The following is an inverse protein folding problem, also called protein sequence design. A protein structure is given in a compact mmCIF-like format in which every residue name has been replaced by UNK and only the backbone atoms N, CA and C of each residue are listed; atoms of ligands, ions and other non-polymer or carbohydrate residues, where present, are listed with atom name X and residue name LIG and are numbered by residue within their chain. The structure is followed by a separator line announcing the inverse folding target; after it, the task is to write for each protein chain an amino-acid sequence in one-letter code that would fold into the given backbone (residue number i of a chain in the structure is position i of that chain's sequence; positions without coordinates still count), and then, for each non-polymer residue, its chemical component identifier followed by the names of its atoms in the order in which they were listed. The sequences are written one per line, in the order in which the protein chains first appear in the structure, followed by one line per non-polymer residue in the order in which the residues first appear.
data_IF_352651867113
#
_entry.id   IF_352651867113
#
_cell.length_a   1.000
_cell.length_b   1.000
_cell.length_c   1.000
_cell.angle_alpha   90.00
_cell.angle_beta   90.00
_cell.angle_gamma   90.00
#
_symmetry.space_group_name_H-M   'P 1'
#
loop_
_entity.id
_entity.type
_entity.pdbx_description
1 polymer ?
#
# COMPACT_ATOMS: atom_id res chain seq x y z
N UNK A 1 -25.14 -54.91 87.44
CA UNK A 1 -26.33 -55.52 86.22
C UNK A 1 -26.49 -54.36 85.16
N UNK A 2 -26.76 -54.79 83.97
CA UNK A 2 -26.50 -53.88 82.65
C UNK A 2 -25.50 -53.18 82.63
N UNK A 3 -24.47 -54.05 81.39
CA UNK A 3 -23.54 -53.31 80.63
C UNK A 3 -23.68 -52.42 79.77
N UNK A 4 -23.24 -51.04 79.23
CA UNK A 4 -23.03 -49.85 78.07
C UNK A 4 -21.88 -50.07 77.56
N UNK A 5 -21.41 -50.94 76.62
CA UNK A 5 -20.43 -50.97 75.50
C UNK A 5 -20.39 -49.63 74.47
N UNK A 6 -19.50 -48.72 74.88
CA UNK A 6 -19.14 -47.85 74.12
C UNK A 6 -18.73 -47.67 72.45
N UNK A 7 -19.79 -47.48 71.45
CA UNK A 7 -18.86 -47.37 70.22
C UNK A 7 -18.26 -46.83 69.78
N UNK A 8 -16.69 -46.96 69.93
CA UNK A 8 -15.90 -45.85 68.83
C UNK A 8 -16.27 -45.18 67.38
N UNK A 9 -16.02 -44.75 67.06
CA UNK A 9 -16.51 -43.59 65.92
C UNK A 9 -14.99 -43.41 65.38
N UNK A 10 -14.94 -44.10 63.97
CA UNK A 10 -13.13 -43.83 62.94
C UNK A 10 -13.78 -42.25 62.84
N UNK A 11 -12.44 -41.97 62.23
CA UNK A 11 -12.52 -40.83 61.76
C UNK A 11 -12.41 -40.69 60.23
N UNK A 12 -13.91 -40.44 60.08
CA UNK A 12 -13.75 -40.47 58.53
C UNK A 12 -12.31 -39.22 57.30
N UNK A 13 -11.68 -39.50 56.73
CA UNK A 13 -10.89 -39.10 55.69
C UNK A 13 -11.35 -38.76 54.36
N UNK A 14 -11.55 -37.44 54.21
CA UNK A 14 -12.09 -36.87 53.59
C UNK A 14 -10.99 -36.48 52.17
N UNK A 15 -10.36 -37.31 51.25
CA UNK A 15 -9.60 -36.41 50.31
C UNK A 15 -10.20 -35.60 49.11
N UNK A 16 -10.13 -34.51 49.31
CA UNK A 16 -10.47 -33.25 48.51
C UNK A 16 -9.71 -33.36 47.51
N UNK A 17 -9.99 -33.74 46.55
CA UNK A 17 -9.87 -33.97 45.15
C UNK A 17 -9.85 -32.36 44.64
N UNK A 18 -8.63 -31.38 44.78
CA UNK A 18 -8.38 -30.49 44.08
C UNK A 18 -8.42 -30.42 42.43
N UNK A 19 -9.83 -30.30 41.76
CA UNK A 19 -9.72 -30.10 40.31
C UNK A 19 -9.12 -29.12 39.93
N UNK A 20 -7.88 -29.27 39.39
CA UNK A 20 -7.52 -27.94 38.83
C UNK A 20 -8.07 -28.34 37.54
N UNK A 21 -9.17 -26.42 37.16
CA UNK A 21 -9.55 -26.46 36.13
C UNK A 21 -8.41 -25.74 35.08
N UNK A 22 -7.79 -26.19 33.99
CA UNK A 22 -6.92 -25.91 33.21
C UNK A 22 -7.62 -23.81 32.77
N UNK A 23 -7.28 -22.84 33.32
CA UNK A 23 -7.69 -21.49 32.43
C UNK A 23 -6.98 -21.90 31.25
N UNK A 24 -8.25 -22.08 29.90
CA UNK A 24 -8.19 -21.73 29.13
C UNK A 24 -8.20 -19.76 28.70
N UNK A 25 -6.97 -19.33 28.73
CA UNK A 25 -6.44 -18.10 28.47
C UNK A 25 -7.53 -18.31 27.03
N UNK A 26 -8.29 -17.56 27.23
CA UNK A 26 -8.73 -16.35 26.33
C UNK A 26 -7.92 -15.88 25.98
N UNK A 27 -7.06 -16.15 24.59
CA UNK A 27 -6.20 -15.08 24.19
C UNK A 27 -7.49 -14.14 23.30
N UNK A 28 -7.46 -12.68 23.55
CA UNK A 28 -8.19 -11.69 23.51
C UNK A 28 -7.86 -11.56 21.70
N UNK A 29 -7.91 -11.56 20.53
CA UNK A 29 -8.23 -11.18 19.55
C UNK A 29 -8.12 -9.66 19.88
N UNK A 30 -7.76 -9.00 19.75
CA UNK A 30 -7.22 -7.13 19.46
C UNK A 30 -8.83 -6.95 18.88
N UNK A 31 -10.36 -6.48 19.99
CA UNK A 31 -11.20 -6.14 18.81
C UNK A 31 -10.34 -4.31 18.05
N UNK A 32 -10.42 -4.64 16.83
CA UNK A 32 -10.51 -3.45 16.32
C UNK A 32 -12.04 -3.02 16.38
N UNK A 33 -11.78 -1.46 16.41
CA UNK A 33 -13.41 -1.23 16.75
C UNK A 33 -13.94 -0.49 15.34
N UNK A 34 -15.30 -0.40 15.35
CA UNK A 34 -16.04 -0.02 13.95
C UNK A 34 -14.68 1.37 13.48
N UNK A 35 -15.16 1.48 12.25
CA UNK A 35 -14.13 2.78 11.77
C UNK A 35 -15.19 4.23 11.72
N UNK A 36 -14.38 5.13 11.81
CA UNK A 36 -15.25 6.84 12.01
C UNK A 36 -15.87 6.89 11.17
N UNK A 37 -17.55 7.23 11.70
CA UNK A 37 -18.05 7.75 10.77
C UNK A 37 -17.79 8.81 9.83
N UNK A 38 -17.86 8.52 8.33
CA UNK A 38 -17.25 9.54 7.35
C UNK A 38 -18.57 9.83 6.63
N UNK A 39 -18.56 11.27 6.08
CA UNK A 39 -19.83 11.60 5.35
C UNK A 39 -19.52 11.72 3.75
N UNK A 40 -18.55 11.35 3.31
CA UNK A 40 -18.47 11.58 2.06
C UNK A 40 -18.66 10.06 1.34
N UNK A 41 -19.46 10.39 -0.35
CA UNK A 41 -20.22 9.54 -1.52
C UNK A 41 -18.86 8.35 -1.30
N UNK A 42 -17.77 8.38 -1.23
CA UNK A 42 -16.97 7.18 -1.74
C UNK A 42 -15.82 7.72 -0.81
N UNK A 43 -15.20 6.77 -0.17
CA UNK A 43 -13.50 6.89 0.81
C UNK A 43 -12.97 5.30 0.67
N UNK A 44 -12.05 5.18 0.80
CA UNK A 44 -11.12 4.19 0.91
C UNK A 44 -9.99 4.63 1.86
N UNK A 45 -9.28 3.82 2.63
CA UNK A 45 -7.90 3.53 3.22
C UNK A 45 -7.54 2.34 3.07
N UNK A 46 -6.46 2.53 2.57
CA UNK A 46 -5.21 1.66 2.19
C UNK A 46 -3.75 1.05 3.05
N UNK A 47 -2.97 0.30 3.23
CA UNK A 47 -1.61 0.50 3.71
C UNK A 47 -1.09 0.47 2.48
N UNK A 48 0.12 1.07 1.84
CA UNK A 48 0.45 1.41 1.04
C UNK A 48 1.70 0.29 0.80
N UNK A 49 1.96 -0.57 1.89
CA UNK A 49 3.22 -1.49 1.44
C UNK A 49 2.34 -2.62 0.94
N UNK A 50 1.55 -3.31 1.71
CA UNK A 50 0.87 -4.50 1.48
C UNK A 50 0.05 -4.42 0.03
N UNK A 51 -0.89 -2.44 0.11
CA UNK A 51 -2.39 -3.25 -0.58
C UNK A 51 -3.45 -3.34 0.83
N UNK A 52 -3.93 -3.82 1.98
CA UNK A 52 -4.37 -4.27 2.42
C UNK A 52 -5.23 -2.83 2.48
N UNK A 53 -6.34 -3.24 2.16
CA UNK A 53 -8.05 -2.42 2.65
C UNK A 53 -8.13 -2.47 3.67
N UNK A 54 -8.19 -1.36 4.95
CA UNK A 54 -8.37 -1.18 6.22
C UNK A 54 -9.76 -0.62 6.39
N UNK A 55 -10.49 0.50 5.41
CA UNK A 55 -11.74 0.98 5.79
C UNK A 55 -12.39 1.27 3.99
N UNK A 56 -13.11 0.83 3.63
CA UNK A 56 -13.93 1.18 2.52
C UNK A 56 -15.01 1.46 2.53
N UNK A 57 -15.97 2.26 1.76
CA UNK A 57 -17.01 2.50 1.31
C UNK A 57 -17.57 3.25 -0.06
N UNK A 58 -18.30 2.03 -0.74
CA UNK A 58 -18.50 3.00 -2.27
C UNK A 58 -16.90 2.75 -2.68
N UNK A 59 -15.92 2.30 -2.70
CA UNK A 59 -14.74 2.80 -2.96
C UNK A 59 -14.72 2.41 -4.75
N UNK A 60 -15.51 1.67 -5.12
CA UNK A 60 -15.62 1.19 -7.05
C UNK A 60 -16.89 2.30 -7.60
N UNK A 61 -17.54 3.25 -6.68
CA UNK A 61 -18.37 3.99 -6.95
C UNK A 61 -17.28 5.40 -8.03
N UNK A 62 -17.68 5.10 -9.17
CA UNK A 62 -17.27 6.09 -10.36
C UNK A 62 -18.18 7.90 -10.15
N UNK A 63 -17.25 8.52 -9.90
CA UNK A 63 -17.73 10.04 -9.63
C UNK A 63 -16.14 10.87 -10.43
N UNK A 64 -16.66 12.65 -10.82
CA UNK A 64 -15.70 13.11 -11.05
C UNK A 64 -14.53 13.02 -10.23
N UNK A 65 -13.89 12.87 -11.14
CA UNK A 65 -12.14 13.02 -9.93
C UNK A 65 -11.87 14.67 -9.52
N UNK A 66 -12.56 15.63 -10.58
CA UNK A 66 -12.04 16.90 -10.08
C UNK A 66 -10.09 16.90 -10.45
N UNK A 67 -9.60 17.81 -9.71
CA UNK A 67 -8.24 18.19 -9.75
C UNK A 67 -7.40 16.91 -9.03
N UNK A 68 -8.13 15.76 -8.76
CA UNK A 68 -7.23 14.36 -8.59
C UNK A 68 -6.98 13.98 -9.73
N UNK A 69 -7.39 14.19 -10.90
CA UNK A 69 -6.86 13.82 -12.69
C UNK A 69 -5.48 14.23 -12.56
N UNK A 70 -4.98 15.31 -11.69
CA UNK A 70 -3.39 15.65 -12.11
C UNK A 70 -2.63 15.03 -11.42
N UNK A 71 -3.04 13.92 -10.31
CA UNK A 71 -2.19 13.13 -9.77
C UNK A 71 -1.52 12.24 -11.48
N UNK A 72 -2.35 11.48 -11.82
CA UNK A 72 -1.95 10.97 -13.15
C UNK A 72 -0.62 11.82 -14.27
N UNK A 73 -1.66 13.48 -14.11
CA UNK A 73 -0.65 13.96 -14.92
C UNK A 73 0.59 14.28 -15.07
N UNK A 74 0.92 14.05 -13.20
CA UNK A 74 2.29 14.50 -12.49
C UNK A 74 3.14 13.07 -12.33
N UNK A 75 2.14 12.21 -12.48
CA UNK A 75 2.72 11.21 -12.60
C UNK A 75 3.72 10.68 -13.95
N UNK A 76 3.06 10.94 -15.30
CA UNK A 76 2.84 10.78 -16.32
C UNK A 76 5.09 11.58 -16.52
N UNK A 77 4.48 13.17 -15.88
CA UNK A 77 5.62 13.94 -16.10
C UNK A 77 6.69 13.23 -15.42
N UNK A 78 6.67 12.68 -14.14
CA UNK A 78 7.76 11.98 -13.66
C UNK A 78 8.30 10.87 -14.40
N UNK A 79 7.12 10.15 -14.75
CA UNK A 79 7.95 8.78 -16.00
C UNK A 79 8.83 9.48 -17.39
N UNK A 80 8.28 10.61 -17.54
CA UNK A 80 9.03 11.25 -19.08
C UNK A 80 10.61 11.54 -18.45
N UNK A 81 10.61 12.20 -17.15
CA UNK A 81 11.55 12.47 -16.31
C UNK A 81 12.79 11.20 -16.28
N UNK A 82 12.07 10.09 -15.47
CA UNK A 82 13.24 9.60 -15.02
C UNK A 82 13.35 8.54 -16.44
N UNK A 83 12.54 8.09 -17.26
CA UNK A 83 13.41 7.91 -18.98
C UNK A 83 14.33 8.60 -19.69
N UNK A 84 14.45 9.78 -18.94
CA UNK A 84 15.53 10.94 -19.48
C UNK A 84 14.90 11.95 -20.64
N UNK A 85 13.82 11.14 -21.64
CA UNK A 85 12.46 12.14 -22.39
C UNK A 85 12.31 13.66 -22.10
N UNK A 86 12.69 14.22 -20.84
CA UNK A 86 12.26 15.34 -20.06
C UNK A 86 13.30 15.87 -19.47
N UNK A 87 13.71 16.73 -19.28
CA UNK A 87 14.44 17.64 -18.42
C UNK A 87 13.93 18.83 -17.39
N UNK A 88 14.54 19.03 -16.35
CA UNK A 88 13.87 19.77 -15.49
C UNK A 88 13.95 20.60 -15.51
N UNK A 89 15.40 21.37 -16.48
CA UNK A 89 15.47 22.41 -16.72
C UNK A 89 14.48 22.83 -17.36
N UNK A 90 14.01 21.93 -18.83
CA UNK A 90 13.69 22.14 -20.12
C UNK A 90 12.64 23.39 -19.94
N UNK A 91 12.38 24.44 -21.14
CA UNK A 91 11.82 24.98 -21.31
C UNK A 91 10.26 24.91 -21.99
N UNK A 92 9.55 24.82 -21.47
CA UNK A 92 8.23 24.63 -21.78
C UNK A 92 7.28 26.17 -22.95
N UNK A 93 7.40 26.06 -23.86
CA UNK A 93 6.89 26.92 -25.02
C UNK A 93 5.33 27.05 -24.24
N UNK A 94 4.83 28.36 -23.41
CA UNK A 94 3.35 28.52 -23.01
C UNK A 94 2.19 29.00 -24.47
N UNK A 95 1.50 27.57 -25.03
CA UNK A 95 0.61 28.23 -25.94
C UNK A 95 -1.17 29.18 -25.39
N UNK A 96 -1.66 29.37 -26.22
CA UNK A 96 -2.53 29.84 -25.83
C UNK A 96 -4.20 29.13 -25.32
N UNK A 97 -4.04 27.82 -25.83
CA UNK A 97 -4.70 26.81 -25.10
C UNK A 97 -3.87 27.07 -23.16
N UNK A 98 -2.83 26.94 -23.38
CA UNK A 98 -2.28 27.28 -21.76
C UNK A 98 -2.12 28.64 -20.67
N UNK A 99 -2.97 28.97 -21.69
CA UNK A 99 -2.78 30.79 -20.72
C UNK A 99 -3.84 30.72 -19.91
N UNK A 100 -3.17 31.67 -19.56
CA UNK A 100 -3.79 31.53 -17.79
C UNK A 100 -5.35 32.27 -18.23
N UNK A 101 -5.27 33.16 -18.12
CA UNK A 101 -6.56 33.91 -19.42
C UNK A 101 -6.95 32.94 -20.53
N UNK A 102 -7.34 31.65 -20.71
CA UNK A 102 -7.75 31.24 -21.61
C UNK A 102 -9.37 31.01 -20.82
N UNK A 103 -10.58 31.47 -21.24
CA UNK A 103 -12.24 31.44 -20.66
C UNK A 103 -12.47 30.13 -20.07
N UNK A 104 -12.12 29.24 -20.80
CA UNK A 104 -12.08 27.17 -20.32
C UNK A 104 -11.43 27.56 -18.63
N UNK A 105 -11.22 28.19 -18.36
CA UNK A 105 -10.14 28.03 -16.85
C UNK A 105 -10.82 28.97 -15.57
N UNK A 106 -11.84 29.64 -16.45
CA UNK A 106 -12.50 30.37 -15.68
C UNK A 106 -12.92 30.32 -14.39
N UNK A 107 -13.04 31.01 -13.09
CA UNK A 107 -13.02 30.63 -11.72
C UNK A 107 -11.82 29.20 -11.15
N UNK A 108 -11.56 28.43 -11.80
CA UNK A 108 -10.62 27.83 -11.99
C UNK A 108 -9.39 27.63 -11.02
N UNK A 109 -8.61 26.82 -10.57
CA UNK A 109 -7.04 26.86 -10.29
C UNK A 109 -5.64 27.34 -11.40
N UNK A 110 -5.27 27.98 -10.88
CA UNK A 110 -3.97 28.58 -12.15
C UNK A 110 -2.69 28.47 -11.91
N UNK A 111 -1.57 28.53 -12.47
CA UNK A 111 -0.21 28.91 -12.30
C UNK A 111 0.17 30.32 -12.28
N UNK A 112 -1.30 31.00 -13.49
CA UNK A 112 -0.67 31.92 -13.82
C UNK A 112 0.67 32.37 -14.95
N UNK A 113 0.47 31.17 -15.73
CA UNK A 113 1.36 31.13 -16.70
C UNK A 113 0.94 31.93 -18.27
N UNK A 114 1.55 32.68 -19.06
CA UNK A 114 1.09 33.69 -20.37
C UNK A 114 2.21 33.05 -21.29
N UNK A 115 1.23 33.29 -22.92
CA UNK A 115 2.24 33.02 -24.13
C UNK A 115 3.40 33.76 -24.24
N UNK A 116 4.71 33.14 -24.78
CA UNK A 116 6.06 34.25 -24.57
C UNK A 116 7.13 34.48 -23.48
N UNK A 117 6.23 33.83 -22.47
CA UNK A 117 7.18 33.52 -21.11
C UNK A 117 7.46 31.91 -20.86
N UNK A 118 8.16 31.17 -21.62
CA UNK A 118 8.27 29.42 -21.02
C UNK A 118 8.27 29.38 -19.83
N UNK A 119 8.19 28.34 -19.50
CA UNK A 119 8.27 27.89 -17.83
C UNK A 119 8.81 26.74 -17.83
N UNK A 120 9.89 26.78 -17.05
CA UNK A 120 10.78 25.44 -16.55
C UNK A 120 10.13 24.38 -16.60
N UNK A 121 9.95 23.07 -16.77
CA UNK A 121 9.08 21.83 -16.14
C UNK A 121 8.96 21.69 -14.71
N UNK A 122 10.21 22.12 -14.23
CA UNK A 122 10.28 22.03 -12.74
C UNK A 122 8.86 22.70 -11.91
N UNK A 123 9.09 23.98 -12.34
CA UNK A 123 8.16 25.27 -11.76
C UNK A 123 6.49 24.63 -12.48
N UNK A 124 6.60 24.27 -13.66
CA UNK A 124 5.39 23.66 -14.02
C UNK A 124 4.79 22.39 -12.72
N UNK A 125 5.77 21.52 -12.97
CA UNK A 125 5.55 20.46 -11.57
C UNK A 125 4.94 20.72 -10.49
N UNK A 126 5.62 21.94 -9.73
CA UNK A 126 5.19 22.72 -8.39
C UNK A 126 3.80 23.40 -9.19
N UNK A 127 3.50 24.28 -10.31
CA UNK A 127 2.53 24.72 -10.50
C UNK A 127 1.34 23.57 -10.11
N UNK A 128 1.38 22.42 -10.85
CA UNK A 128 0.24 21.17 -10.87
C UNK A 128 0.02 20.59 -9.60
N UNK A 129 1.21 20.55 -8.95
CA UNK A 129 1.13 19.48 -7.49
C UNK A 129 0.39 20.79 -6.78
N UNK A 130 1.05 21.96 -6.08
CA UNK A 130 0.97 22.44 -5.30
C UNK A 130 -0.35 23.86 -5.40
N UNK A 131 -0.30 24.47 -6.39
CA UNK A 131 -1.10 25.52 -7.27
C UNK A 131 -2.54 25.00 -7.73
N UNK A 132 -2.59 23.91 -8.51
CA UNK A 132 -3.19 23.01 -9.19
C UNK A 132 -3.98 23.73 -9.79
N UNK A 133 -2.23 24.14 -10.56
CA UNK A 133 -2.69 24.72 -11.93
C UNK A 133 -3.48 23.92 -13.36
N UNK A 134 -4.58 24.30 -13.85
CA UNK A 134 -5.03 24.07 -14.86
C UNK A 134 -4.03 24.57 -16.31
N UNK A 135 -3.78 25.67 -16.28
CA UNK A 135 -2.74 26.22 -17.33
C UNK A 135 -1.27 25.17 -17.35
N UNK A 136 -1.14 25.27 -16.67
CA UNK A 136 0.24 24.49 -15.69
C UNK A 136 0.15 23.47 -16.73
N UNK A 137 -1.29 22.11 -16.33
CA UNK A 137 -1.62 21.33 -16.66
C UNK A 137 -1.61 20.93 -18.20
N UNK A 138 -1.74 21.89 -19.02
CA UNK A 138 -2.47 21.64 -20.40
C UNK A 138 -1.17 22.13 -20.44
N UNK A 139 -0.13 23.37 -20.41
CA UNK A 139 1.20 23.36 -20.79
C UNK A 139 1.78 21.71 -20.84
N UNK A 140 1.51 21.44 -20.15
CA UNK A 140 3.08 20.20 -19.29
C UNK A 140 2.30 19.15 -20.80
N UNK A 141 1.36 19.15 -20.83
CA UNK A 141 0.79 17.73 -21.50
C UNK A 141 0.83 18.12 -23.30
N UNK A 142 0.44 19.33 -23.44
CA UNK A 142 1.09 20.13 -25.17
C UNK A 142 2.36 19.47 -25.19
N UNK A 143 3.31 19.82 -24.14
CA UNK A 143 4.75 19.15 -24.41
C UNK A 143 4.91 18.46 -24.25
N UNK A 144 4.47 17.30 -23.96
CA UNK A 144 5.01 15.76 -23.83
C UNK A 144 4.09 15.38 -24.73
N UNK A 145 2.72 15.42 -25.41
CA UNK A 145 2.64 14.54 -26.48
C UNK A 145 2.05 15.77 -27.64
N UNK A 146 2.23 16.53 -27.53
CA UNK A 146 1.93 17.63 -29.12
C UNK A 146 0.65 18.26 -28.45
N UNK A 147 -0.26 17.67 -27.79
CA UNK A 147 -1.90 18.28 -27.65
C UNK A 147 -2.09 17.67 -26.68
N UNK A 148 -2.82 18.98 -26.17
CA UNK A 148 -3.50 17.83 -25.14
C UNK A 148 -4.72 16.20 -24.89
N UNK A 149 -5.20 16.39 -25.96
CA UNK A 149 -5.90 15.32 -26.67
C UNK A 149 -4.79 14.02 -27.02
N UNK A 150 -4.00 14.12 -27.25
CA UNK A 150 -3.22 12.95 -27.52
C UNK A 150 -2.40 12.75 -26.01
N UNK A 151 -2.29 13.43 -25.37
CA UNK A 151 -1.78 13.37 -23.81
C UNK A 151 -2.89 12.85 -22.75
N UNK A 152 -3.97 12.82 -23.27
CA UNK A 152 -5.50 12.35 -22.43
C UNK A 152 -5.51 11.18 -23.11
N UNK A 153 -5.13 10.48 -24.58
CA UNK A 153 -4.80 9.38 -24.88
C UNK A 153 -3.96 8.69 -24.17
N UNK A 154 -2.94 9.07 -23.84
CA UNK A 154 -1.57 8.81 -22.84
C UNK A 154 -1.92 8.23 -21.76
N UNK A 155 -2.99 9.15 -20.94
CA UNK A 155 -3.53 9.05 -19.41
C UNK A 155 -4.33 7.89 -19.77
N UNK A 156 -5.30 7.60 -20.59
CA UNK A 156 -5.98 6.59 -20.66
C UNK A 156 -5.35 5.37 -20.90
N UNK A 157 -4.13 4.99 -21.44
CA UNK A 157 -2.98 4.16 -21.78
C UNK A 157 -2.61 4.18 -20.73
N UNK A 158 -2.09 4.59 -19.91
CA UNK A 158 -1.64 4.57 -18.47
C UNK A 158 -2.53 4.12 -17.60
N UNK A 159 -4.15 4.45 -17.16
CA UNK A 159 -5.04 3.79 -16.76
C UNK A 159 -4.97 2.39 -17.05
N UNK A 160 -5.16 1.73 -18.13
CA UNK A 160 -5.09 0.41 -18.43
C UNK A 160 -4.27 -0.32 -18.23
N UNK A 161 -2.74 -0.32 -18.36
CA UNK A 161 -1.31 -0.56 -17.73
C UNK A 161 -1.37 -0.66 -16.58
N UNK A 162 -2.11 0.24 -15.92
CA UNK A 162 -2.25 0.08 -14.16
C UNK A 162 -3.62 -0.37 -13.72
N UNK A 163 -4.43 -0.91 -14.17
CA UNK A 163 -5.51 -1.79 -14.37
C UNK A 163 -6.64 -1.29 -13.78
N UNK A 164 -6.68 0.23 -14.21
CA UNK A 164 -7.97 0.94 -13.47
C UNK A 164 -9.14 1.00 -13.75
N UNK A 165 -9.75 0.01 -13.47
CA UNK A 165 -11.16 -0.67 -14.45
C UNK A 165 -12.26 0.54 -14.10
N UNK A 166 -12.12 1.27 -13.20
CA UNK A 166 -13.42 2.34 -12.76
C UNK A 166 -13.09 3.85 -13.63
N UNK A 167 -11.65 4.29 -14.14
CA UNK A 167 -11.56 5.15 -14.60
C UNK A 167 -10.94 5.53 -16.30
N UNK A 168 -11.71 6.88 -16.20
CA UNK A 168 -11.54 7.29 -17.86
C UNK A 168 -11.10 9.12 -17.84
N UNK A 169 -10.41 9.03 -18.49
CA UNK A 169 -10.00 10.86 -18.34
C UNK A 169 -10.24 11.27 -20.19
N UNK A 170 -11.01 12.52 -19.69
CA UNK A 170 -11.52 13.44 -20.83
C UNK A 170 -10.42 14.61 -21.11
N UNK A 171 -9.77 15.34 -19.89
CA UNK A 171 -8.85 16.22 -19.78
C UNK A 171 -8.06 16.09 -18.77
N UNK A 172 -6.53 16.81 -19.33
CA UNK A 172 -5.42 16.73 -18.33
C UNK A 172 -5.19 17.36 -16.78
N UNK A 173 -6.42 18.12 -16.47
CA UNK A 173 -6.62 18.83 -15.05
C UNK A 173 -7.75 18.92 -14.83
N UNK A 174 -8.81 17.89 -14.94
CA UNK A 174 -10.13 17.26 -14.25
C UNK A 174 -11.25 18.48 -13.99
N UNK A 175 -11.13 19.26 -15.34
CA UNK A 175 -12.46 19.99 -15.24
C UNK A 175 -13.36 19.00 -15.94
N UNK A 176 -15.13 19.26 -15.37
CA UNK A 176 -15.80 19.02 -15.85
C UNK A 176 -16.07 18.22 -17.38
N UNK A 177 -16.87 16.43 -17.18
CA UNK A 177 -17.15 15.99 -18.63
C UNK A 177 -17.96 15.34 -18.05
N UNK A 178 -19.28 14.51 -18.61
CA UNK A 178 -19.40 13.37 -18.17
C UNK A 178 -18.95 12.25 -18.20
N UNK A 179 -18.00 12.29 -19.32
CA UNK A 179 -17.22 10.64 -19.29
C UNK A 179 -16.24 10.59 -18.23
N UNK A 180 -15.69 11.90 -17.44
CA UNK A 180 -14.26 12.13 -16.96
C UNK A 180 -14.41 11.44 -15.56
N UNK A 181 -14.41 10.51 -15.11
CA UNK A 181 -14.89 9.76 -13.83
C UNK A 181 -13.83 8.56 -13.41
N UNK A 182 -13.04 8.61 -11.80
CA UNK A 182 -12.81 7.88 -11.33
C UNK A 182 -13.05 7.43 -10.09
N UNK A 183 -12.72 5.89 -9.29
CA UNK A 183 -13.25 5.88 -8.57
C UNK A 183 -11.80 6.08 -7.03
N UNK A 184 -11.77 5.83 -5.68
CA UNK A 184 -11.83 6.04 -4.56
C UNK A 184 -10.10 4.97 -4.92
N UNK A 185 -10.60 3.61 -5.25
CA UNK A 185 -9.78 2.69 -5.96
C UNK A 185 -8.21 3.12 -6.73
N UNK A 186 -9.04 3.43 -7.49
CA UNK A 186 -8.09 3.56 -8.46
C UNK A 186 -7.09 4.78 -8.57
N UNK A 187 -7.99 5.63 -7.82
CA UNK A 187 -6.94 6.96 -7.28
C UNK A 187 -5.93 6.47 -6.42
N UNK A 188 -6.28 5.68 -5.60
CA UNK A 188 -5.16 4.94 -4.28
C UNK A 188 -4.55 4.22 -5.63
N UNK A 189 -4.68 3.16 -6.23
CA UNK A 189 -3.85 2.93 -7.08
C UNK A 189 -2.54 3.81 -7.95
N UNK A 190 -3.04 5.08 -8.17
CA UNK A 190 -2.29 6.32 -9.24
C UNK A 190 -0.95 6.73 -8.19
N UNK A 191 -2.34 6.80 -6.77
CA UNK A 191 -1.21 7.41 -5.30
C UNK A 191 0.17 6.46 -5.19
N UNK A 192 -0.19 5.25 -4.71
CA UNK A 192 0.66 4.46 -4.76
C UNK A 192 1.77 4.44 -6.19
N UNK A 193 1.32 4.51 -7.09
CA UNK A 193 1.74 3.91 -8.38
C UNK A 193 3.53 5.34 -7.91
N UNK A 194 2.38 6.36 -7.82
CA UNK A 194 3.19 7.92 -7.84
C UNK A 194 4.59 8.14 -6.72
N UNK A 195 3.85 7.57 -5.61
CA UNK A 195 4.79 7.06 -4.71
C UNK A 195 6.01 6.13 -4.42
N UNK A 196 5.67 4.93 -5.45
CA UNK A 196 6.64 3.67 -5.04
C UNK A 196 7.79 4.18 -6.72
N UNK A 197 7.27 4.34 -7.80
CA UNK A 197 8.21 4.75 -8.68
C UNK A 197 8.86 5.76 -8.41
N UNK A 198 8.58 7.01 -8.51
CA UNK A 198 8.90 8.37 -8.28
C UNK A 198 9.18 8.86 -7.00
N UNK A 199 10.25 8.24 -6.29
CA UNK A 199 9.83 9.16 -5.10
C UNK A 199 10.61 10.41 -4.77
N UNK A 200 11.75 10.63 -5.58
CA UNK A 200 12.04 12.01 -5.41
C UNK A 200 11.40 12.99 -5.97
N UNK A 201 10.18 12.75 -6.88
CA UNK A 201 9.07 14.02 -7.36
C UNK A 201 8.62 14.13 -6.50
N UNK A 202 7.90 12.46 -6.15
CA UNK A 202 7.18 12.66 -4.59
C UNK A 202 7.16 13.57 -3.50
N UNK A 203 8.03 14.21 -3.04
CA UNK A 203 8.63 14.95 -1.97
C UNK A 203 8.41 16.48 -2.73
N UNK A 204 8.45 16.55 -3.81
CA UNK A 204 7.30 17.93 -4.08
C UNK A 204 6.01 18.11 -3.20
N UNK A 205 4.88 16.86 -3.42
CA UNK A 205 4.03 17.26 -2.51
C UNK A 205 3.67 17.52 -1.31
N UNK A 206 4.89 17.28 -0.56
CA UNK A 206 5.43 18.04 0.93
C UNK A 206 5.47 19.57 0.73
N UNK A 207 5.86 20.18 -0.13
CA UNK A 207 6.01 21.58 0.29
C UNK A 207 4.74 22.32 -0.26
N UNK A 208 4.63 23.18 0.99
CA UNK A 208 3.72 23.59 1.14
C UNK A 208 3.43 24.71 0.46
N UNK A 209 4.05 25.92 -0.10
CA UNK A 209 4.25 26.55 -1.21
C UNK A 209 5.12 27.17 -2.21
N UNK A 210 4.82 27.56 -3.09
CA UNK A 210 6.08 27.89 -3.76
C UNK A 210 5.34 29.62 -4.63
N UNK A 211 6.53 30.00 -5.52
CA UNK A 211 6.64 31.53 -5.44
C UNK A 211 6.47 31.13 -7.03
N UNK A 212 5.36 31.77 -7.87
CA UNK A 212 5.75 31.93 -9.41
C UNK A 212 5.53 33.54 -10.10
N UNK A 213 6.48 33.92 -10.93
CA UNK A 213 6.27 35.29 -11.69
C UNK A 213 5.44 36.16 -10.09
N UNK A 214 6.65 36.21 -8.50
CA UNK A 214 6.26 37.24 -7.72
C UNK A 214 4.65 36.68 -6.72
N UNK A 215 4.47 35.81 -7.63
CA UNK A 215 2.74 35.26 -6.99
C UNK A 215 3.45 34.28 -5.93
N UNK A 216 2.82 34.09 -4.50
CA UNK A 216 3.05 33.18 -3.75
C UNK A 216 1.67 32.37 -3.69
N UNK A 217 2.11 31.08 -3.75
CA UNK A 217 0.59 30.26 -4.35
C UNK A 217 1.02 28.69 -3.12
N UNK A 218 0.28 28.35 -2.92
CA UNK A 218 0.20 27.50 -1.42
C UNK A 218 -0.30 26.03 -1.54
N UNK A 219 -0.12 25.42 -1.30
CA UNK A 219 -0.44 23.71 -1.19
C UNK A 219 -2.36 24.17 -0.35
N UNK A 220 -2.78 23.27 -1.13
CA UNK A 220 -4.36 23.40 -0.74
C UNK A 220 -4.54 21.76 -0.28
N UNK A 221 -3.37 21.31 0.48
CA UNK A 221 -3.67 20.39 1.34
C UNK A 221 -3.06 20.78 2.60
N UNK A 222 -5.00 21.03 3.44
CA UNK A 222 -4.02 21.31 4.72
C UNK A 222 -3.73 20.94 5.63
N UNK A 223 -3.62 19.34 5.30
CA UNK A 223 -2.88 18.54 6.67
C UNK A 223 -1.33 18.66 6.39
N UNK A 224 -0.71 19.23 5.31
CA UNK A 224 0.58 19.44 5.35
C UNK A 224 1.15 20.10 6.67
N UNK A 225 0.40 21.30 6.91
CA UNK A 225 -0.04 21.89 8.09
C UNK A 225 -0.09 21.42 9.40
N UNK A 226 -0.57 20.93 9.71
CA UNK A 226 -1.38 20.50 10.81
C UNK A 226 -0.81 19.15 11.19
N UNK A 227 -0.54 17.92 10.57
CA UNK A 227 0.04 17.19 11.04
C UNK A 227 1.74 16.38 9.98
N UNK A 228 2.45 16.68 10.69
CA UNK A 228 3.96 16.39 10.52
C UNK A 228 4.27 15.26 9.60
N UNK A 229 3.31 14.14 10.14
CA UNK A 229 3.65 12.94 9.19
C UNK A 229 3.00 12.70 8.21
N UNK A 230 2.19 13.75 7.47
CA UNK A 230 1.64 13.58 6.34
C UNK A 230 2.45 14.06 5.09
N UNK A 231 2.22 13.66 4.13
CA UNK A 231 3.16 14.31 3.68
C UNK A 231 2.99 14.39 1.53
N UNK A 232 1.59 14.24 1.80
CA UNK A 232 0.90 14.14 0.16
C UNK A 232 -0.78 14.10 0.56
N UNK A 233 -1.21 14.26 -0.43
CA UNK A 233 -1.03 14.45 -1.98
C UNK A 233 -2.16 15.33 -3.05
N UNK A 234 -3.19 15.04 -3.26
CA UNK A 234 -3.81 16.34 -4.26
C UNK A 234 -4.94 16.31 -3.55
N UNK A 235 -6.25 17.65 -3.78
CA UNK A 235 -7.31 17.84 -3.59
C UNK A 235 -8.03 18.26 -4.69
N UNK A 236 -9.40 17.77 -4.66
CA UNK A 236 -9.99 18.14 -6.06
C UNK A 236 -11.33 18.70 -5.19
N UNK A 237 -11.88 19.89 -6.36
CA UNK A 237 -13.50 20.14 -6.13
C UNK A 237 -13.88 21.12 -7.55
N UNK A 238 -15.08 20.51 -7.82
CA UNK A 238 -16.03 21.00 -8.81
C UNK A 238 -17.75 21.15 -8.26
N UNK A 239 -18.47 22.05 -8.04
CA UNK A 239 -19.77 21.74 -8.16
C UNK A 239 -20.28 20.47 -8.35
N UNK A 240 -19.97 19.45 -9.14
CA UNK A 240 -20.51 18.54 -9.74
C UNK A 240 -19.69 17.44 -8.82
N UNK A 241 -18.78 17.25 -8.64
CA UNK A 241 -17.41 16.35 -7.40
C UNK A 241 -17.57 16.36 -6.29
N UNK A 242 -18.35 17.32 -5.55
CA UNK A 242 -17.68 18.10 -4.29
C UNK A 242 -16.32 18.35 -3.72
N UNK A 243 -16.08 18.61 -2.80
CA UNK A 243 -14.65 18.36 -2.26
C UNK A 243 -14.06 16.82 -1.97
N UNK A 244 -12.91 16.83 -2.22
CA UNK A 244 -12.01 15.49 -2.14
C UNK A 244 -10.57 15.67 -2.05
N UNK A 245 -10.00 14.23 -1.79
CA UNK A 245 -8.56 14.76 -0.70
C UNK A 245 -8.17 13.58 -0.74
N UNK A 246 -6.71 13.21 -1.82
CA UNK A 246 -6.59 11.66 -1.64
C UNK A 246 -5.33 12.37 -0.46
N UNK A 247 -4.68 11.62 0.58
CA UNK A 247 -3.37 12.33 1.40
C UNK A 247 -2.73 10.90 1.49
N UNK A 248 -1.81 10.92 2.09
CA UNK A 248 -0.60 10.20 2.44
C UNK A 248 -0.21 10.68 3.59
N UNK A 249 0.28 9.71 4.36
CA UNK A 249 0.85 9.46 5.89
C UNK A 249 1.84 8.53 6.13
N UNK A 250 2.90 8.60 6.75
CA UNK A 250 3.62 7.58 7.06
C UNK A 250 4.23 7.91 8.95
N UNK A 251 3.86 6.86 9.66
CA UNK A 251 4.29 6.97 11.30
C UNK A 251 4.82 5.36 11.42
N UNK A 252 6.16 5.70 12.21
CA UNK A 252 6.38 4.47 12.66
C UNK A 252 7.10 3.18 11.55
N UNK A 253 7.35 3.51 10.84
CA UNK A 253 7.48 2.49 9.49
C UNK A 253 6.20 2.69 8.20
N UNK A 254 5.02 2.44 8.78
CA UNK A 254 3.92 2.49 7.95
C UNK A 254 3.28 3.57 7.71
N UNK A 255 3.22 2.79 6.30
CA UNK A 255 2.42 4.54 5.07
C UNK A 255 0.93 4.21 5.10
N UNK A 256 0.28 5.03 5.07
CA UNK A 256 -1.45 4.74 4.85
C UNK A 256 -1.65 5.95 3.73
N UNK A 257 -2.36 5.34 2.99
CA UNK A 257 -3.47 6.10 1.73
C UNK A 257 -4.73 5.96 2.26
N UNK A 258 -5.13 7.40 2.38
CA UNK A 258 -6.62 7.56 2.12
C UNK A 258 -7.27 8.78 1.18
N UNK A 259 -8.38 8.45 0.49
CA UNK A 259 -8.81 8.94 -0.43
C UNK A 259 -10.62 9.26 -0.18
N UNK A 260 -10.80 10.12 -0.17
CA UNK A 260 -12.63 10.83 -0.17
C UNK A 260 -12.64 11.61 -0.96
N UNK A 261 -13.89 11.02 -1.60
CA UNK A 261 -14.60 11.80 -2.62
C UNK A 261 -15.93 12.28 -2.28
N UNK A 262 -16.49 13.60 -2.86
CA UNK A 262 -17.94 13.79 -2.94
C UNK A 262 -18.02 14.28 -1.13
N UNK A 263 -17.11 14.86 -0.31
CA UNK A 263 -17.12 15.32 1.14
C UNK A 263 -18.06 16.81 0.58
N UNK A 264 -18.96 17.58 1.67
CA UNK A 264 -19.90 18.51 1.66
C UNK A 264 -19.02 19.46 1.72
N UNK A 265 -17.59 20.01 2.31
CA UNK A 265 -16.46 21.10 2.38
C UNK A 265 -15.33 21.06 2.90
N UNK A 266 -14.35 22.05 2.42
CA UNK A 266 -12.56 21.73 2.74
C UNK A 266 -12.88 21.33 3.99
N UNK A 267 -13.03 21.55 4.91
CA UNK A 267 -13.33 21.51 6.47
C UNK A 267 -13.60 19.75 6.77
N UNK A 268 -14.26 19.14 5.91
CA UNK A 268 -14.98 18.23 5.96
C UNK A 268 -14.27 16.73 5.33
N UNK A 269 -13.82 17.35 4.02
CA UNK A 269 -12.09 16.15 3.62
C UNK A 269 -11.35 16.37 4.41
N UNK A 270 -11.18 17.53 5.03
CA UNK A 270 -9.98 17.34 5.68
C UNK A 270 -10.00 16.50 7.09
N UNK A 271 -10.83 16.39 7.89
CA UNK A 271 -11.03 15.85 9.10
C UNK A 271 -11.65 14.50 8.97
N UNK A 272 -12.28 14.12 7.65
CA UNK A 272 -12.66 12.79 7.13
C UNK A 272 -11.27 12.08 6.80
N UNK A 273 -10.77 12.87 6.26
CA UNK A 273 -9.01 12.19 5.49
C UNK A 273 -8.26 12.02 7.33
N UNK A 274 -8.06 12.81 7.84
CA UNK A 274 -7.16 12.82 9.31
C UNK A 274 -7.81 11.50 9.87
N UNK A 275 -9.39 11.60 10.21
CA UNK A 275 -10.22 10.16 10.79
C UNK A 275 -9.81 9.23 10.22
N UNK A 276 -9.45 8.98 9.19
CA UNK A 276 -9.13 7.96 8.56
C UNK A 276 -7.48 7.42 8.81
N UNK A 277 -6.93 8.11 8.64
CA UNK A 277 -5.18 8.13 8.71
C UNK A 277 -5.43 7.51 10.00
N UNK A 278 -5.87 8.62 11.05
CA UNK A 278 -5.93 8.36 12.66
C UNK A 278 -6.22 6.93 12.85
N UNK A 279 -7.37 6.16 12.58
CA UNK A 279 -8.14 4.99 12.89
C UNK A 279 -7.00 3.76 12.16
N UNK A 280 -6.38 4.17 11.12
CA UNK A 280 -5.52 3.06 10.56
C UNK A 280 -4.00 2.83 11.56
N UNK A 281 -3.50 4.04 11.54
CA UNK A 281 -2.18 4.35 12.68
C UNK A 281 -2.59 3.78 14.25
N UNK A 282 -3.70 3.56 14.98
CA UNK A 282 -4.11 3.65 16.06
C UNK A 282 -4.37 2.16 15.90
N UNK A 283 -5.16 1.48 15.40
CA UNK A 283 -5.49 0.44 15.23
C UNK A 283 -4.73 -1.13 14.33
N UNK A 284 -4.09 -0.72 13.12
CA UNK A 284 -2.95 -1.18 12.79
C UNK A 284 -1.70 -1.02 12.44
N UNK A 285 -0.99 -1.97 12.16
CA UNK A 285 0.83 -2.09 11.86
C UNK A 285 1.24 -2.66 10.63
N UNK A 286 2.36 -2.21 10.03
CA UNK A 286 2.54 -2.85 9.19
C UNK A 286 4.10 -3.68 9.53
N UNK A 287 4.04 -5.05 9.71
CA UNK A 287 5.18 -6.00 10.28
C UNK A 287 6.06 -6.67 8.81
N UNK A 288 7.13 -6.81 9.13
CA UNK A 288 8.04 -7.72 9.07
C UNK A 288 8.67 -8.63 9.27
N UNK A 289 7.44 -9.71 9.46
CA UNK A 289 8.02 -11.15 10.40
C UNK A 289 9.28 -11.97 9.67
N UNK A 290 9.54 -11.94 8.48
CA UNK A 290 10.33 -12.23 7.61
C UNK A 290 11.10 -11.83 6.80
N UNK A 291 12.80 -11.96 7.30
CA UNK A 291 13.41 -11.45 6.10
C UNK A 291 13.99 -12.05 4.63
N UNK A 292 13.94 -11.28 3.44
CA UNK A 292 14.41 -12.01 3.03
C UNK A 292 15.74 -12.51 2.78
N UNK A 293 16.08 -13.60 2.54
CA UNK A 293 17.21 -14.26 2.57
C UNK A 293 17.53 -14.74 3.72
N UNK A 294 16.66 -14.39 4.92
CA UNK A 294 16.93 -15.56 6.05
C UNK A 294 17.14 -16.75 6.12
N UNK A 295 17.59 -17.10 7.02
CA UNK A 295 17.60 -19.00 7.35
C UNK A 295 16.43 -19.51 8.18
N UNK A 296 15.45 -19.76 7.76
CA UNK A 296 14.37 -20.25 9.01
C UNK A 296 14.47 -21.64 9.33
N UNK A 297 15.21 -22.53 8.55
CA UNK A 297 15.46 -24.36 8.94
C UNK A 297 16.91 -24.33 7.95
N UNK A 298 16.88 -25.56 8.12
CA UNK A 298 17.64 -26.72 7.09
C UNK A 298 16.66 -27.81 6.49
N UNK A 299 17.04 -28.10 5.71
CA UNK A 299 16.47 -29.04 5.17
C UNK A 299 17.50 -30.42 4.38
N UNK A 300 16.98 -31.65 4.64
CA UNK A 300 18.01 -32.90 4.29
C UNK A 300 17.74 -32.76 2.69
N UNK A 301 18.78 -32.91 2.17
CA UNK A 301 18.58 -32.93 0.75
C UNK A 301 19.33 -35.00 0.52
N UNK A 302 18.35 -35.63 -0.11
CA UNK A 302 18.84 -36.79 -1.16
C UNK A 302 19.73 -36.81 -2.63
N UNK A 303 20.56 -37.52 -2.82
CA UNK A 303 21.28 -37.30 -3.73
C UNK A 303 22.19 -36.14 -4.44
N UNK A 304 21.86 -35.42 -3.73
CA UNK A 304 22.87 -33.59 -3.38
C UNK A 304 24.22 -34.00 -3.30
N UNK A 305 25.24 -33.04 -3.83
CA UNK A 305 26.82 -33.03 -2.99
C UNK A 305 26.38 -32.09 -1.64
N UNK A 306 26.04 -31.66 -1.07
CA UNK A 306 25.67 -31.35 0.23
C UNK A 306 24.11 -32.37 0.85
N UNK A 307 24.22 -32.89 2.17
CA UNK A 307 23.49 -33.26 2.75
C UNK A 307 21.94 -32.56 3.13
N UNK A 308 22.28 -31.26 3.02
CA UNK A 308 21.58 -30.37 3.79
C UNK A 308 21.43 -28.98 2.85
N UNK A 309 20.18 -28.77 3.11
CA UNK A 309 20.28 -27.45 2.15
C UNK A 309 19.23 -26.30 3.26
N UNK A 310 20.16 -24.68 3.39
CA UNK A 310 19.59 -23.53 3.73
C UNK A 310 17.93 -23.51 3.49
N UNK A 311 16.96 -23.30 3.95
CA UNK A 311 15.18 -22.64 3.62
C UNK A 311 14.86 -21.84 4.42
N UNK A 312 14.13 -20.96 3.52
CA UNK A 312 14.10 -19.99 4.10
C UNK A 312 12.84 -18.88 2.82
N UNK A 313 12.35 -17.60 3.30
CA UNK A 313 12.00 -17.28 2.10
C UNK A 313 13.01 -15.87 1.09
N UNK A 314 12.93 -15.63 0.04
CA UNK A 314 13.91 -14.93 -0.68
C UNK A 314 13.87 -13.50 -0.75
N UNK A 315 12.36 -13.10 -0.35
CA UNK A 315 11.85 -11.52 -0.49
C UNK A 315 11.23 -11.40 0.68
N UNK A 316 11.10 -10.30 1.29
CA UNK A 316 10.58 -9.52 2.88
C UNK A 316 9.26 -10.08 2.90
N UNK A 317 8.73 -10.59 3.71
CA UNK A 317 7.34 -11.18 3.73
C UNK A 317 6.27 -9.74 4.98
N UNK A 318 5.75 -8.97 4.01
CA UNK A 318 5.34 -7.72 4.86
C UNK A 318 3.40 -8.38 5.23
N UNK A 319 3.03 -7.47 6.17
CA UNK A 319 1.99 -7.94 6.81
C UNK A 319 1.48 -6.93 7.12
N UNK A 320 -0.01 -6.38 6.51
CA UNK A 320 -0.80 -5.54 7.50
C UNK A 320 -1.56 -6.08 8.58
N UNK A 321 -1.08 -5.95 10.11
CA UNK A 321 -2.06 -6.01 10.76
C UNK A 321 -2.91 -5.68 11.72
N UNK A 322 -3.92 -5.92 13.14
CA UNK A 322 -4.03 -4.96 14.09
C UNK A 322 -3.29 -5.50 15.13
N UNK A 323 -3.00 -4.22 15.86
CA UNK A 323 -1.76 -3.85 16.40
C UNK A 323 -2.33 -4.91 18.10
N UNK A 324 -1.49 -5.68 17.96
CA UNK A 324 -1.86 -6.76 19.20
C UNK A 324 -0.19 -6.65 19.80
N UNK A 325 -0.10 -6.91 21.61
CA UNK A 325 0.75 -7.45 21.75
C UNK A 325 1.33 -8.96 22.13
N UNK A 326 0.69 -9.48 21.29
CA UNK A 326 1.21 -11.31 20.56
C UNK A 326 2.27 -11.09 19.54
N UNK A 327 3.23 -11.45 19.98
CA UNK A 327 4.53 -11.74 18.77
C UNK A 327 3.84 -12.95 17.58
N UNK A 328 4.58 -12.42 16.77
CA UNK A 328 4.51 -13.49 15.24
C UNK A 328 5.42 -14.65 15.36
N UNK A 329 4.92 -16.00 15.57
CA UNK A 329 5.43 -17.09 15.48
C UNK A 329 5.71 -17.46 14.36
N UNK A 330 6.65 -18.16 13.02
CA UNK A 330 6.96 -18.78 11.83
C UNK A 330 6.43 -20.46 12.68
N UNK A 331 5.81 -20.80 11.52
CA UNK A 331 6.13 -22.42 11.59
C UNK A 331 6.30 -23.09 9.86
N UNK A 332 7.53 -24.02 9.74
CA UNK A 332 8.10 -24.24 8.68
C UNK A 332 7.17 -25.42 8.14
N UNK A 333 6.79 -25.65 6.93
CA UNK A 333 5.96 -27.36 6.46
C UNK A 333 6.84 -27.68 5.59
N UNK A 334 7.73 -28.55 4.76
CA UNK A 334 8.32 -29.35 4.17
C UNK A 334 7.26 -30.47 3.31
N UNK A 335 6.73 -29.77 1.98
CA UNK A 335 5.70 -30.62 1.42
C UNK A 335 6.14 -32.04 0.82
N UNK A 336 7.71 -32.15 0.84
CA UNK A 336 7.97 -33.92 0.22
C UNK A 336 10.04 -34.11 0.50
N UNK A 337 10.68 -34.74 0.19
CA UNK A 337 11.76 -35.15 0.32
C UNK A 337 12.51 -34.61 -0.90
N UNK A 338 13.58 -33.39 0.01
CA UNK A 338 14.05 -32.67 -0.82
C UNK A 338 14.93 -33.42 -2.21
N UNK A 339 15.24 -33.47 -2.99
CA UNK A 339 15.73 -33.96 -3.99
C UNK A 339 16.63 -33.50 -5.06
N UNK A 340 18.05 -33.42 -4.99
CA UNK A 340 19.26 -32.65 -5.85
C UNK A 340 18.42 -33.60 -7.13
N UNK A 341 18.96 -31.99 -8.00
CA UNK A 341 19.66 -30.74 -8.39
C UNK A 341 18.00 -29.71 -7.80
N UNK A 342 18.55 -28.81 -7.08
CA UNK A 342 18.04 -27.96 -6.09
C UNK A 342 18.35 -26.66 -6.80
N UNK A 343 17.63 -25.38 -7.09
CA UNK A 343 17.69 -24.15 -7.40
C UNK A 343 17.31 -23.03 -6.73
N UNK A 344 18.42 -22.56 -6.09
CA UNK A 344 17.51 -21.05 -5.19
C UNK A 344 16.61 -20.53 -5.76
N UNK A 345 15.55 -19.95 -4.86
CA UNK A 345 13.99 -19.86 -5.36
C UNK A 345 13.17 -20.98 -5.40
N UNK A 346 13.82 -22.44 -5.33
CA UNK A 346 12.26 -23.56 -5.91
C UNK A 346 11.78 -23.42 -4.60
N UNK A 347 10.93 -23.26 -4.58
CA UNK A 347 9.20 -23.68 -3.76
C UNK A 347 9.44 -25.09 -3.14
N UNK A 348 10.01 -25.31 -2.07
CA UNK A 348 9.63 -26.63 -1.04
C UNK A 348 8.60 -26.87 0.10
N UNK A 349 8.14 -25.98 0.16
CA UNK A 349 6.99 -25.69 1.13
C UNK A 349 6.59 -24.87 1.65
N UNK A 350 6.23 -24.34 2.59
CA UNK A 350 5.51 -23.29 3.24
C UNK A 350 5.72 -22.74 5.07
N UNK A 351 5.93 -21.23 4.87
CA UNK A 351 5.56 -20.52 6.33
C UNK A 351 4.45 -20.24 6.53
N UNK A 352 4.10 -20.72 7.33
CA UNK A 352 2.82 -20.14 7.94
C UNK A 352 3.40 -19.22 9.63
N UNK A 353 2.44 -18.07 9.48
CA UNK A 353 2.62 -16.86 10.39
C UNK A 353 1.21 -17.06 11.31
N UNK A 354 2.03 -17.22 12.49
CA UNK A 354 0.87 -17.42 13.73
C UNK A 354 0.82 -16.13 14.54
N UNK A 355 -0.23 -15.68 15.11
CA UNK A 355 -0.13 -14.17 16.01
C UNK A 355 -1.22 -14.90 17.30
N UNK A 356 -0.98 -15.15 18.26
CA UNK A 356 -1.79 -15.27 19.41
C UNK A 356 -2.64 -16.96 19.08
N UNK A 357 -1.76 -17.80 18.12
CA UNK A 357 -2.33 -19.01 17.67
C UNK A 357 -3.17 -19.35 16.56
N UNK A 358 -3.74 -17.70 16.07
CA UNK A 358 -4.24 -17.46 14.59
C UNK A 358 -3.59 -17.44 13.67
N UNK A 359 -3.55 -18.20 12.37
CA UNK A 359 -2.85 -17.82 10.94
C UNK A 359 -3.13 -16.87 10.46
N UNK A 360 -2.57 -16.11 10.36
CA UNK A 360 -2.26 -14.20 10.01
C UNK A 360 -1.58 -14.18 8.49
N UNK A 361 -0.68 -15.09 8.36
CA UNK A 361 -0.01 -15.30 6.57
C UNK A 361 0.55 -16.68 6.81
N UNK A 362 0.96 -16.75 5.18
CA UNK A 362 1.67 -17.69 4.54
C UNK A 362 2.79 -16.77 3.78
N UNK A 363 3.82 -17.48 3.62
CA UNK A 363 4.57 -17.64 2.43
C UNK A 363 5.36 -18.49 1.62
N UNK A 364 6.33 -18.44 0.91
CA UNK A 364 6.33 -19.86 0.03
C UNK A 364 8.10 -19.86 0.52
N UNK A 365 8.20 -21.34 1.58
CA UNK A 365 9.22 -21.77 1.92
C UNK A 365 10.58 -22.08 0.64
N UNK A 366 11.68 -21.68 0.76
CA UNK A 366 12.39 -21.89 -0.73
C UNK A 366 13.62 -21.80 -0.51
N UNK A 367 14.56 -22.59 -1.31
CA UNK A 367 15.79 -22.92 -1.28
C UNK A 367 16.73 -21.88 -1.37
N UNK A 368 17.63 -21.24 -0.64
CA UNK A 368 18.11 -20.33 -0.63
C UNK A 368 19.76 -20.37 -0.97
N UNK A 369 19.98 -21.31 -1.57
CA UNK A 369 21.22 -22.01 -2.08
C UNK A 369 21.43 -23.04 -2.85
N UNK A 370 21.84 -23.25 -4.17
CA UNK A 370 21.38 -24.55 -5.14
C UNK A 370 22.27 -25.75 -4.58
N UNK A 371 21.88 -26.87 -4.91
CA UNK A 371 22.88 -28.06 -4.60
C UNK A 371 22.48 -28.64 -5.61
N UNK A 372 23.55 -29.20 -6.33
CA UNK A 372 24.24 -30.05 -7.57
C UNK A 372 24.14 -31.54 -7.02
N UNK A 373 23.42 -31.93 -7.89
CA UNK A 373 23.31 -34.07 -8.00
C UNK A 373 24.94 -34.32 -7.36
N UNK A 374 24.83 -35.39 -6.26
CA UNK A 374 26.00 -35.91 -6.33
C UNK A 374 26.44 -36.66 -7.62
N UNK A 375 27.63 -37.35 -7.44
CA UNK A 375 27.90 -38.70 -8.65
C UNK A 375 27.30 -39.44 -8.52
N UNK A 376 27.52 -40.44 -9.32
CA UNK A 376 26.55 -41.42 -10.05
C UNK A 376 25.76 -42.63 -8.85
N UNK A 377 27.39 -43.47 -7.91
CA UNK A 377 27.31 -43.71 -6.78
C UNK A 377 26.01 -43.80 -5.40
N UNK A 378 26.87 -42.38 -5.19
CA UNK A 378 25.99 -41.82 -4.25
C UNK A 378 24.83 -41.73 -4.95
N UNK A 379 24.04 -41.24 -5.85
CA UNK A 379 22.68 -41.28 -6.10
C UNK A 379 21.90 -42.34 -6.46
N UNK A 380 23.00 -43.69 -6.68
CA UNK A 380 22.07 -44.65 -6.48
C UNK A 380 21.75 -45.46 -5.28
N UNK A 381 22.54 -44.77 -4.32
CA UNK A 381 22.75 -45.19 -2.78
C UNK A 381 21.61 -44.79 -2.13
N UNK A 382 21.51 -42.88 -2.58
CA UNK A 382 20.38 -42.37 -1.85
C UNK A 382 19.23 -42.61 -2.34
N UNK A 383 19.14 -43.59 -3.34
CA UNK A 383 17.59 -44.18 -4.05
C UNK A 383 17.52 -45.08 -3.46
N UNK A 384 18.08 -46.04 -2.86
CA UNK A 384 17.66 -47.07 -2.09
C UNK A 384 17.20 -46.54 -0.43
N UNK A 385 18.02 -45.73 0.02
CA UNK A 385 17.50 -45.48 1.21
C UNK A 385 16.55 -44.51 0.79
N UNK A 386 15.84 -44.09 0.00
CA UNK A 386 14.94 -42.83 0.01
C UNK A 386 13.34 -43.95 0.05
N UNK A 387 13.44 -44.97 -0.96
CA UNK A 387 12.60 -46.34 -0.81
C UNK A 387 12.63 -46.85 0.45
N UNK A 388 13.70 -47.26 0.89
CA UNK A 388 13.34 -47.98 2.00
C UNK A 388 12.51 -47.07 3.17
N UNK A 389 12.86 -45.36 3.22
CA UNK A 389 12.58 -44.75 4.66
C UNK A 389 10.63 -44.64 3.92
N UNK A 390 10.28 -44.40 2.98
CA UNK A 390 9.42 -44.27 1.93
C UNK A 390 8.31 -45.48 2.51
N UNK A 391 8.83 -47.02 2.67
CA UNK A 391 8.53 -48.16 2.78
C UNK A 391 8.19 -48.10 4.47
N UNK A 392 8.85 -47.71 5.35
CA UNK A 392 8.82 -47.92 6.57
C UNK A 392 8.28 -46.70 7.24
N UNK A 393 7.95 -45.69 7.24
CA UNK A 393 6.76 -44.33 7.51
C UNK A 393 5.42 -44.34 6.88
#
# INVERSE_FOLDING_TARGET
MTGARAKMKRPGWYLITMLWLPLVGWASSALVPAPPAINADSYLLVDFDTGAVLVEHNPDLQLPPASRTKLMTAYILAQEVQLGRLGLDDLVPVSRNAWSQNPVFDGSSLMWIEPGKPVTVADLERGIVISSGNDATVAIAEHIAGSEAAFVDLMNRYAEEMGLTGTHFENSHGLPHPEHLSTARDLATIAASAIRVHPERYAIYKEQSFTYNNIPQYNRNRLLREDDSVDGLKTGYTSVAGYGLIASAKREGMRLISVVMGSSSPSSRKSESRSLLNYGFRFYETATPLRGGAELTQGRVWKGQAPQVALGVTTDVVLTLSRSAAEITPSVEIDAPLIAPLKAGDVVGRVVLTRGGESVGEAPLEVLQAVEPAGFFARLWGTILLWFQQLLG
#
